data_IF_635447989063
#
_entry.id   IF_635447989063
#
_cell.length_a   1.000
_cell.length_b   1.000
_cell.length_c   1.000
_cell.angle_alpha   90.00
_cell.angle_beta   90.00
_cell.angle_gamma   90.00
#
_symmetry.space_group_name_H-M   'P 1'
#
loop_
_entity.id
_entity.type
_entity.pdbx_description
1 polymer ?
#
# COMPACT_ATOMS: atom_id res chain seq x y z
N UNK A 1 -15.17 22.33 -21.89
CA UNK A 1 -14.85 21.49 -22.90
C UNK A 1 -13.24 21.27 -21.88
N UNK A 2 -13.54 19.85 -21.28
CA UNK A 2 -12.67 19.54 -20.06
C UNK A 2 -12.00 18.35 -20.71
N UNK A 3 -10.67 18.27 -21.36
CA UNK A 3 -9.98 17.62 -21.75
C UNK A 3 -9.54 16.86 -20.65
N UNK A 4 -10.18 15.28 -20.30
CA UNK A 4 -8.97 14.17 -19.88
C UNK A 4 -8.50 13.42 -20.27
N UNK A 5 -6.85 13.94 -20.02
CA UNK A 5 -5.78 13.29 -20.68
C UNK A 5 -5.49 12.10 -19.98
N UNK A 6 -6.06 10.99 -20.76
CA UNK A 6 -5.32 9.48 -20.21
C UNK A 6 -3.91 9.17 -19.83
N UNK A 7 -3.18 8.84 -19.21
CA UNK A 7 -1.78 8.88 -19.21
C UNK A 7 -1.21 7.52 -18.83
N UNK A 8 -1.44 6.43 -19.97
CA UNK A 8 -1.04 5.19 -20.13
C UNK A 8 0.20 4.76 -19.26
N UNK A 9 -0.02 3.96 -18.38
CA UNK A 9 0.84 3.35 -17.57
C UNK A 9 1.49 1.96 -18.20
N UNK A 10 2.85 1.99 -18.96
CA UNK A 10 3.45 0.93 -19.80
C UNK A 10 3.90 -0.43 -18.33
N UNK A 11 3.00 -1.47 -18.39
CA UNK A 11 3.22 -2.59 -17.16
C UNK A 11 3.98 -3.48 -18.47
N UNK A 12 5.10 -3.86 -18.65
CA UNK A 12 5.78 -4.76 -19.49
C UNK A 12 5.56 -6.18 -18.82
N UNK A 13 4.55 -7.05 -19.44
CA UNK A 13 4.47 -8.08 -18.87
C UNK A 13 5.28 -9.29 -20.10
N UNK A 14 6.27 -9.08 -20.07
CA UNK A 14 6.91 -10.84 -21.04
C UNK A 14 5.99 -11.65 -20.49
N UNK A 15 4.96 -12.29 -20.96
CA UNK A 15 4.86 -13.56 -21.06
C UNK A 15 5.01 -14.22 -22.71
N UNK A 16 5.81 -15.16 -22.39
CA UNK A 16 6.42 -16.38 -23.00
C UNK A 16 4.59 -16.65 -23.57
N UNK A 17 4.28 -17.16 -24.98
CA UNK A 17 3.10 -17.81 -25.50
C UNK A 17 2.61 -18.16 -26.68
N UNK A 18 3.52 -17.64 -27.31
CA UNK A 18 2.72 -17.82 -28.82
C UNK A 18 2.77 -19.15 -29.42
N UNK A 19 1.36 -19.17 -29.15
CA UNK A 19 1.32 -20.52 -30.29
C UNK A 19 -0.18 -20.37 -31.12
N UNK A 20 -0.22 -20.37 -32.21
CA UNK A 20 -1.15 -20.50 -33.05
C UNK A 20 -1.87 -19.97 -33.90
N UNK A 21 -1.49 -20.10 -35.23
CA UNK A 21 -2.38 -20.38 -36.43
C UNK A 21 -2.79 -18.59 -37.01
N UNK A 22 -2.28 -17.99 -38.08
CA UNK A 22 -2.89 -17.72 -38.72
C UNK A 22 -4.05 -16.50 -38.66
N UNK A 23 -3.84 -15.51 -39.04
CA UNK A 23 -4.95 -14.00 -38.93
C UNK A 23 -4.36 -13.08 -37.78
N UNK A 24 -4.03 -12.28 -39.04
CA UNK A 24 -3.93 -10.55 -38.35
C UNK A 24 -3.26 -10.65 -36.66
N UNK A 25 -2.01 -9.50 -36.10
CA UNK A 25 -1.83 -9.44 -35.17
C UNK A 25 -3.09 -8.09 -34.78
N UNK A 26 -3.76 -8.51 -33.99
CA UNK A 26 -4.86 -7.56 -33.76
C UNK A 26 -4.13 -6.74 -32.57
N UNK A 27 -3.84 -5.55 -32.71
CA UNK A 27 -3.09 -4.66 -31.79
C UNK A 27 -3.45 -4.99 -30.66
N UNK A 28 -2.67 -5.17 -29.80
CA UNK A 28 -3.15 -5.66 -28.04
C UNK A 28 -3.87 -5.02 -27.56
N UNK A 29 -4.90 -5.30 -27.50
CA UNK A 29 -5.80 -4.28 -26.78
C UNK A 29 -5.56 -3.85 -25.58
N UNK A 30 -5.33 -2.76 -25.27
CA UNK A 30 -4.69 -1.75 -24.18
C UNK A 30 -6.48 -2.32 -23.22
N UNK A 31 -6.27 -3.15 -22.33
CA UNK A 31 -6.86 -2.96 -21.38
C UNK A 31 -6.69 -2.72 -20.16
N UNK A 32 -8.06 -1.94 -20.30
CA UNK A 32 -8.06 -1.45 -18.34
C UNK A 32 -7.96 -2.16 -17.34
N UNK A 33 -7.14 -1.88 -16.34
CA UNK A 33 -7.45 -2.50 -15.19
C UNK A 33 -8.64 -2.59 -14.63
N UNK A 34 -9.21 -1.32 -14.56
CA UNK A 34 -10.43 -0.91 -13.77
C UNK A 34 -11.59 -1.71 -14.60
N UNK A 35 -11.45 -2.18 -15.87
CA UNK A 35 -12.37 -3.26 -16.50
C UNK A 35 -12.05 -4.75 -16.47
N UNK A 36 -11.06 -5.09 -15.46
CA UNK A 36 -10.73 -6.32 -15.10
C UNK A 36 -11.06 -6.80 -13.83
N UNK A 37 -12.49 -7.89 -13.91
CA UNK A 37 -12.70 -8.36 -12.54
C UNK A 37 -11.88 -8.92 -11.03
N UNK A 38 -10.97 -8.82 -11.90
CA UNK A 38 -9.67 -9.81 -10.89
C UNK A 38 -8.52 -9.12 -10.30
N UNK A 39 -8.93 -7.24 -10.82
CA UNK A 39 -7.93 -6.47 -9.98
C UNK A 39 -8.51 -5.58 -8.84
N UNK A 40 -7.91 -5.66 -7.83
CA UNK A 40 -8.11 -4.69 -7.08
C UNK A 40 -7.81 -3.16 -6.73
N UNK A 41 -8.12 -2.29 -6.89
CA UNK A 41 -7.75 -0.84 -6.59
C UNK A 41 -8.10 -0.08 -5.23
N UNK A 42 -7.09 0.33 -5.15
CA UNK A 42 -6.92 1.12 -3.81
C UNK A 42 -6.73 2.57 -4.10
N UNK A 43 -7.91 3.29 -3.51
CA UNK A 43 -7.95 4.99 -4.04
C UNK A 43 -8.05 5.28 -2.57
N UNK A 44 -6.60 6.63 -2.67
CA UNK A 44 -6.46 7.56 -1.64
C UNK A 44 -7.74 8.46 -1.62
N UNK A 45 -8.50 8.98 -0.31
CA UNK A 45 -9.83 9.36 0.05
C UNK A 45 -9.73 11.00 -0.36
N UNK A 46 -8.41 11.53 -0.14
CA UNK A 46 -8.11 12.67 -0.24
C UNK A 46 -6.99 13.67 -1.70
N UNK A 47 -8.00 13.92 -2.31
CA UNK A 47 -7.26 14.31 -3.25
C UNK A 47 -5.68 15.11 -2.72
N UNK A 48 -4.59 14.91 -3.32
CA UNK A 48 -3.11 15.71 -3.60
C UNK A 48 -2.31 14.97 -2.83
N UNK A 49 -3.04 13.32 -1.87
CA UNK A 49 -2.18 12.48 -1.28
C UNK A 49 -1.84 11.73 -2.17
N UNK A 50 -0.29 11.01 -2.06
CA UNK A 50 0.04 9.92 -2.68
C UNK A 50 -0.11 8.41 -1.72
N UNK A 51 -1.19 8.21 -1.98
CA UNK A 51 -1.42 6.73 -1.75
C UNK A 51 -0.95 5.85 -2.29
N UNK A 52 0.21 4.39 -2.41
CA UNK A 52 0.16 3.98 -2.61
C UNK A 52 1.87 4.58 -3.16
N UNK A 53 2.48 5.69 -2.53
CA UNK A 53 4.29 5.69 -2.87
C UNK A 53 5.18 5.02 -2.34
N UNK A 54 4.81 3.98 -1.67
CA UNK A 54 5.33 2.98 -1.58
C UNK A 54 4.49 1.44 -1.17
N UNK A 55 4.54 0.61 -1.72
CA UNK A 55 4.00 -0.95 -1.27
C UNK A 55 5.03 -1.95 -1.47
N UNK A 56 4.36 -2.53 0.20
CA UNK A 56 5.17 -3.75 0.56
C UNK A 56 4.27 -4.98 0.74
N UNK A 57 4.36 -6.25 0.62
CA UNK A 57 3.95 -6.94 1.79
C UNK A 57 4.64 -7.21 2.93
N UNK A 58 3.85 -7.29 4.02
CA UNK A 58 3.99 -7.07 5.50
C UNK A 58 3.89 -8.41 6.29
N UNK A 59 3.56 -9.79 5.43
CA UNK A 59 4.08 -10.95 5.81
C UNK A 59 2.38 -11.08 6.87
N UNK A 60 2.28 -12.09 7.42
CA UNK A 60 1.22 -12.23 8.43
C UNK A 60 1.23 -11.55 10.08
N UNK A 61 0.64 -10.45 10.20
CA UNK A 61 1.25 -9.48 11.31
C UNK A 61 -0.25 -9.65 11.83
N UNK A 62 -0.85 -10.47 12.37
CA UNK A 62 -2.13 -10.91 13.07
C UNK A 62 -2.18 -12.26 13.08
N UNK A 63 -1.58 -12.80 12.51
CA UNK A 63 -1.17 -14.13 12.52
C UNK A 63 -2.78 -15.19 11.95
N UNK A 64 -3.53 -14.52 11.22
CA UNK A 64 -4.75 -15.24 11.25
C UNK A 64 -4.64 -16.48 9.74
N UNK A 65 -3.39 -16.48 9.21
CA UNK A 65 -2.56 -17.27 8.46
C UNK A 65 -3.06 -16.96 7.08
N UNK A 66 -3.02 -15.57 6.68
CA UNK A 66 -3.00 -14.85 5.24
C UNK A 66 -1.74 -13.65 5.42
N UNK A 67 -1.66 -13.27 4.12
CA UNK A 67 -0.52 -12.11 3.97
C UNK A 67 -1.25 -11.20 3.99
N UNK A 68 -0.44 -10.17 4.68
CA UNK A 68 -0.98 -8.63 4.67
C UNK A 68 -0.35 -7.50 4.07
N UNK A 69 -0.56 -6.45 3.78
CA UNK A 69 -0.12 -5.59 2.98
C UNK A 69 0.19 -4.22 3.43
N UNK A 70 1.16 -3.78 3.43
CA UNK A 70 1.58 -2.56 3.97
C UNK A 70 1.38 -1.23 2.81
N UNK A 71 0.56 0.27 2.65
CA UNK A 71 0.81 1.52 1.84
C UNK A 71 1.24 2.39 2.36
N UNK A 72 2.15 2.86 1.86
CA UNK A 72 2.65 4.31 2.28
C UNK A 72 1.56 5.71 1.61
N UNK A 73 1.47 6.30 2.18
CA UNK A 73 0.79 7.68 1.74
C UNK A 73 1.61 8.79 1.97
N UNK A 74 2.98 9.53 1.14
CA UNK A 74 3.64 9.85 1.58
C UNK A 74 3.07 11.26 1.50
N UNK A 75 3.34 11.84 2.35
CA UNK A 75 3.24 13.69 2.43
C UNK A 75 3.88 14.61 1.36
N UNK A 76 4.93 13.86 0.85
CA UNK A 76 6.42 14.50 0.49
C UNK A 76 6.74 15.58 0.95
N UNK A 77 7.41 17.21 0.74
CA UNK A 77 7.86 18.07 1.34
C UNK A 77 6.53 18.91 1.50
N UNK A 78 5.71 18.82 1.46
CA UNK A 78 4.52 19.86 1.92
C UNK A 78 4.50 20.11 2.89
N UNK A 79 4.59 21.86 3.20
CA UNK A 79 4.83 22.24 5.05
C UNK A 79 3.59 22.00 6.04
N UNK A 80 2.32 21.57 5.16
CA UNK A 80 1.07 21.42 5.99
C UNK A 80 0.58 19.71 5.70
N UNK A 81 1.22 19.19 5.77
CA UNK A 81 1.13 17.44 5.58
C UNK A 81 1.78 16.84 6.42
N UNK A 82 1.35 15.56 7.24
CA UNK A 82 2.22 14.60 7.70
C UNK A 82 1.94 13.69 7.17
N UNK A 83 2.79 12.46 6.44
CA UNK A 83 3.07 11.18 5.92
C UNK A 83 2.16 10.59 6.45
N UNK A 84 1.78 9.41 6.41
CA UNK A 84 0.68 7.84 6.65
C UNK A 84 1.16 6.64 5.89
N UNK A 85 1.13 5.74 6.66
CA UNK A 85 0.93 4.20 5.86
C UNK A 85 -0.32 3.67 6.50
N UNK A 86 -0.63 2.60 5.54
CA UNK A 86 -1.69 1.78 5.91
C UNK A 86 -1.34 1.03 6.02
N UNK A 87 -2.33 0.16 6.89
CA UNK A 87 -2.24 -1.55 6.78
C UNK A 87 -3.41 -2.06 6.46
N UNK A 88 -3.54 -3.18 5.38
CA UNK A 88 -4.81 -3.84 4.89
C UNK A 88 -4.53 -4.99 5.13
N UNK A 89 -5.52 -5.80 5.69
CA UNK A 89 -5.23 -7.26 6.78
C UNK A 89 -5.71 -8.27 5.33
N UNK A 90 -5.31 -9.37 5.43
CA UNK A 90 -5.35 -10.75 4.42
C UNK A 90 -6.85 -11.29 4.64
N UNK A 91 -7.75 -11.43 3.56
CA UNK A 91 -8.48 -12.03 3.92
C UNK A 91 -9.16 -13.40 3.21
N UNK A 92 -9.79 -14.16 3.58
CA UNK A 92 -10.58 -15.48 3.20
C UNK A 92 -11.45 -15.23 1.85
N UNK A 93 -12.09 -14.12 2.48
CA UNK A 93 -13.16 -13.57 1.47
C UNK A 93 -12.56 -13.02 -0.01
N UNK A 94 -11.15 -12.49 0.20
CA UNK A 94 -10.35 -11.78 -0.47
C UNK A 94 -11.46 -9.93 -0.86
N UNK A 95 -10.63 -9.62 -1.80
CA UNK A 95 -11.04 -8.23 -1.74
C UNK A 95 -12.20 -8.02 -2.98
N UNK A 96 -13.46 -8.46 -2.88
CA UNK A 96 -14.39 -8.88 -3.44
C UNK A 96 -15.09 -7.57 -4.34
N UNK A 97 -15.02 -8.02 -6.03
CA UNK A 97 -15.05 -7.00 -7.01
C UNK A 97 -14.02 -6.12 -7.01
N UNK A 98 -12.41 -6.58 -7.04
CA UNK A 98 -11.66 -5.89 -6.98
C UNK A 98 -11.67 -4.54 -6.28
N UNK A 99 -12.26 -4.36 -5.21
CA UNK A 99 -11.95 -3.11 -4.23
C UNK A 99 -11.50 -3.50 -3.04
N UNK A 100 -10.27 -2.65 -2.87
CA UNK A 100 -10.11 -2.69 -2.13
C UNK A 100 -10.30 -1.85 -0.47
N UNK A 101 -10.35 -2.37 0.65
CA UNK A 101 -11.43 -1.31 1.39
C UNK A 101 -11.53 -0.03 0.97
N UNK A 102 -12.44 0.37 0.97
CA UNK A 102 -11.86 2.14 0.93
C UNK A 102 -11.11 3.19 2.13
N UNK A 103 -11.28 2.46 3.04
CA UNK A 103 -10.36 2.70 4.36
C UNK A 103 -9.44 1.33 4.66
N UNK A 104 -8.59 2.15 4.66
CA UNK A 104 -7.18 0.82 4.94
C UNK A 104 -7.67 0.50 6.47
N UNK A 105 -7.86 -1.00 7.02
CA UNK A 105 -8.48 -1.37 8.20
C UNK A 105 -7.56 -0.64 9.23
N UNK A 106 -6.44 0.00 9.30
CA UNK A 106 -5.71 0.64 10.11
C UNK A 106 -5.01 1.83 9.35
N UNK A 107 -4.58 3.01 9.57
CA UNK A 107 -3.74 3.94 9.71
C UNK A 107 -3.03 5.07 10.86
N UNK A 108 -1.84 4.77 10.02
CA UNK A 108 -0.70 5.43 11.28
C UNK A 108 -0.70 6.66 10.85
N UNK A 109 -0.59 7.77 11.45
CA UNK A 109 0.09 8.97 11.33
C UNK A 109 1.77 9.70 11.58
N UNK A 110 2.20 10.83 10.83
CA UNK A 110 3.17 10.97 11.42
C UNK A 110 2.90 12.00 11.95
N UNK A 111 4.13 12.88 13.00
CA UNK A 111 3.50 13.50 14.39
C UNK A 111 3.80 15.09 14.03
N UNK A 112 4.40 15.51 12.65
CA UNK A 112 4.78 16.91 12.74
C UNK A 112 4.51 17.38 11.50
N UNK A 113 4.98 18.73 11.33
CA UNK A 113 4.89 18.99 10.12
C UNK A 113 5.81 18.88 9.33
N UNK A 114 5.83 18.63 7.81
CA UNK A 114 6.73 17.76 7.37
C UNK A 114 7.60 16.10 7.91
N UNK A 115 6.49 15.82 8.70
CA UNK A 115 6.88 14.60 8.84
C UNK A 115 6.30 13.65 7.25
N UNK A 116 7.50 12.53 6.64
CA UNK A 116 7.24 12.14 5.82
C UNK A 116 7.28 10.07 6.02
N UNK A 117 6.61 10.26 7.34
CA UNK A 117 5.82 8.95 7.50
C UNK A 117 5.54 8.30 6.28
N UNK A 118 6.10 6.91 5.73
CA UNK A 118 5.46 6.10 4.88
C UNK A 118 6.42 6.45 3.67
N UNK A 119 7.34 7.43 3.57
CA UNK A 119 7.98 6.75 2.31
C UNK A 119 8.67 5.98 1.63
N UNK A 120 8.89 5.19 2.79
CA UNK A 120 9.86 4.04 2.66
C UNK A 120 8.97 2.60 3.51
N UNK A 121 8.17 1.66 2.86
CA UNK A 121 7.57 0.63 3.91
C UNK A 121 7.97 -0.55 3.74
N UNK A 122 8.55 -1.83 4.58
CA UNK A 122 9.05 -2.87 3.85
C UNK A 122 8.37 -3.90 5.36
N UNK A 123 8.13 -5.05 4.82
CA UNK A 123 7.81 -6.21 5.72
C UNK A 123 9.19 -7.00 6.35
N UNK A 124 9.32 -6.97 7.49
CA UNK A 124 10.67 -7.54 8.24
C UNK A 124 10.27 -8.84 8.60
N UNK A 125 9.69 -9.90 8.56
CA UNK A 125 9.40 -10.59 9.56
C UNK A 125 9.25 -11.00 10.80
N UNK A 126 8.82 -11.84 11.53
CA UNK A 126 8.84 -11.71 13.44
C UNK A 126 10.49 -11.54 13.22
N UNK A 127 10.94 -10.41 13.88
CA UNK A 127 12.13 -10.08 14.66
C UNK A 127 12.07 -10.25 15.74
N UNK A 128 11.13 -10.18 16.66
CA UNK A 128 11.32 -10.30 17.85
C UNK A 128 10.98 -12.01 18.68
N UNK A 129 10.93 -12.73 17.92
CA UNK A 129 10.19 -14.18 18.14
C UNK A 129 9.15 -14.46 18.66
N UNK A 130 7.97 -13.56 18.43
CA UNK A 130 6.50 -14.00 18.96
C UNK A 130 5.60 -14.37 18.25
N UNK A 131 5.74 -14.71 17.08
CA UNK A 131 4.87 -15.23 16.54
C UNK A 131 4.07 -14.60 14.92
N UNK A 132 4.30 -13.17 15.26
CA UNK A 132 4.00 -12.29 13.99
C UNK A 132 4.50 -11.56 13.66
N UNK A 133 4.10 -11.51 12.00
CA UNK A 133 5.38 -10.86 11.47
C UNK A 133 4.94 -9.29 11.39
N UNK A 134 6.77 -8.82 11.60
CA UNK A 134 6.96 -7.28 11.38
C UNK A 134 7.29 -6.27 10.68
N UNK A 135 6.74 -4.65 10.76
CA UNK A 135 7.15 -4.08 9.65
C UNK A 135 8.05 -3.11 10.07
N UNK A 136 8.57 -2.50 9.55
CA UNK A 136 9.56 -0.92 9.36
C UNK A 136 8.64 0.05 8.43
N UNK A 137 8.58 1.32 8.86
CA UNK A 137 8.62 2.39 8.10
C UNK A 137 9.19 3.70 8.11
N UNK A 138 9.90 4.45 7.21
CA UNK A 138 10.58 5.19 7.13
C UNK A 138 10.06 6.64 7.05
N UNK A 139 10.54 7.79 8.04
CA UNK A 139 10.20 8.72 8.04
C UNK A 139 11.35 9.69 8.19
N UNK A 140 11.63 9.65 6.52
CA UNK A 140 13.17 10.48 6.47
C UNK A 140 12.96 12.51 6.67
N UNK A 141 11.54 12.64 6.89
CA UNK A 141 11.22 14.21 6.81
C UNK A 141 11.44 14.95 8.64
N UNK A 142 11.68 14.16 9.47
CA UNK A 142 11.73 14.83 10.47
C UNK A 142 12.90 14.71 11.22
N UNK A 143 13.84 16.18 11.19
CA UNK A 143 14.75 16.29 12.14
C UNK A 143 16.53 15.78 11.16
N UNK A 144 16.52 14.14 11.29
CA UNK A 144 17.82 13.77 11.39
C UNK A 144 17.32 12.39 10.38
N UNK A 145 16.02 12.62 9.75
CA UNK A 145 15.22 10.94 9.53
C UNK A 145 15.00 9.84 11.12
N UNK A 146 13.99 9.30 10.54
CA UNK A 146 13.79 8.02 11.65
C UNK A 146 13.20 6.84 10.37
N UNK A 147 13.52 6.07 11.66
CA UNK A 147 12.54 4.47 10.96
C UNK A 147 12.03 4.50 12.32
N UNK A 148 10.45 3.50 12.03
CA UNK A 148 10.11 3.15 13.64
C UNK A 148 9.76 1.52 12.53
N UNK A 149 9.46 0.45 13.73
CA UNK A 149 9.38 -0.88 13.66
C UNK A 149 7.92 -0.90 14.21
N UNK A 150 6.69 -1.11 14.03
CA UNK A 150 5.51 -1.61 14.23
C UNK A 150 5.57 -3.10 14.56
N UNK A 151 5.38 -3.67 15.57
CA UNK A 151 5.27 -5.22 15.51
C UNK A 151 4.27 -5.66 15.55
N UNK A 152 4.10 -6.83 15.15
CA UNK A 152 3.28 -7.50 14.96
C UNK A 152 2.24 -8.24 16.15
N UNK A 153 0.96 -8.21 16.04
CA UNK A 153 0.21 -9.03 17.31
C UNK A 153 -1.64 -9.61 16.51
N UNK A 154 -1.59 -10.60 17.75
CA UNK A 154 -2.82 -11.41 17.21
C UNK A 154 -4.42 -9.96 17.60
N UNK A 155 -4.11 -8.91 18.17
CA UNK A 155 -5.11 -7.92 18.28
C UNK A 155 -4.44 -6.86 16.75
N UNK A 156 -5.34 -6.90 16.42
CA UNK A 156 -5.48 -6.20 14.32
C UNK A 156 -5.12 -4.47 15.45
N UNK A 157 -4.72 -4.26 14.55
CA UNK A 157 -4.58 -2.48 14.47
C UNK A 157 -6.22 -2.10 14.02
N UNK A 158 -6.38 -0.86 14.48
CA UNK A 158 -7.86 -0.80 13.42
C UNK A 158 -7.89 1.29 14.07
N UNK A 159 -8.41 1.57 13.34
CA UNK A 159 -8.98 3.08 13.12
C UNK A 159 -7.92 3.62 12.83
N UNK A 160 -7.37 5.00 13.22
CA UNK A 160 -6.18 6.10 13.00
C UNK A 160 -5.76 6.24 14.22
N UNK A 161 -4.81 6.02 14.23
CA UNK A 161 -3.40 6.40 15.44
C UNK A 161 -2.28 7.28 15.25
N UNK A 162 -1.34 7.64 16.37
CA UNK A 162 -0.24 8.72 16.27
C UNK A 162 0.67 7.04 16.05
N UNK A 163 1.98 7.69 15.40
CA UNK A 163 2.73 6.41 15.08
C UNK A 163 3.77 6.51 16.63
N UNK A 164 3.69 7.42 17.29
CA UNK A 164 4.62 7.69 18.92
C UNK A 164 3.94 7.06 19.86
N UNK A 165 2.61 7.01 19.72
CA UNK A 165 1.43 6.80 20.90
C UNK A 165 1.56 5.16 21.20
N UNK A 166 1.76 4.48 20.18
CA UNK A 166 1.84 2.82 19.66
C UNK A 166 3.27 2.47 20.38
N UNK A 167 4.45 3.09 20.07
CA UNK A 167 5.65 2.71 20.24
C UNK A 167 6.35 2.86 21.54
N UNK A 168 5.68 2.96 22.89
CA UNK A 168 5.85 3.35 24.05
C UNK A 168 5.54 1.80 24.76
#
# INVERSE_FOLDING_TARGET
MIHTSARSLLISISALGFFGLAGGVQAASLYDLDDYPAVARLVGQITSRQVGSDIAAAGDIDGDGYGDFIVGESAGQSESAYGRFHIIYGTTAGYANGQFPAVADATFIGFSDRDILGDSVDGVGDINGDGYDDIIVGSPGIQNGAAYILFGQATRFSGSADIETEAD
#
